data_IF_169638566820
#
_entry.id   IF_169638566820
#
_cell.length_a   1.000
_cell.length_b   1.000
_cell.length_c   1.000
_cell.angle_alpha   90.00
_cell.angle_beta   90.00
_cell.angle_gamma   90.00
#
_symmetry.space_group_name_H-M   'P 1'
#
loop_
_entity.id
_entity.type
_entity.pdbx_description
1 polymer ?
#
# COMPACT_ATOMS: atom_id res chain seq x y z
N UNK A 1 15.81 -7.35 19.62
CA UNK A 1 15.75 -6.57 18.40
C UNK A 1 16.21 -4.49 18.59
N UNK A 2 17.71 -5.15 18.05
CA UNK A 2 17.86 -3.07 17.87
C UNK A 2 17.09 -2.59 16.98
N UNK A 3 16.23 -1.88 17.46
CA UNK A 3 15.63 -0.77 16.65
C UNK A 3 16.59 -0.08 16.20
N UNK A 4 16.14 0.33 14.61
CA UNK A 4 17.09 1.12 13.47
C UNK A 4 16.83 2.59 14.13
N UNK A 5 17.89 3.53 14.33
CA UNK A 5 17.50 4.88 15.16
C UNK A 5 16.65 5.42 13.42
N UNK A 6 15.70 6.53 14.16
CA UNK A 6 15.39 7.23 13.32
C UNK A 6 16.17 8.13 12.30
N UNK A 7 17.61 8.27 12.18
CA UNK A 7 18.41 8.83 11.90
C UNK A 7 18.73 8.12 9.95
N UNK A 8 18.77 6.94 10.39
CA UNK A 8 18.78 5.45 9.61
C UNK A 8 18.25 5.30 8.65
N UNK A 9 16.60 5.64 9.06
CA UNK A 9 15.59 4.79 8.43
C UNK A 9 15.55 6.44 7.64
N UNK A 10 15.34 7.76 7.92
CA UNK A 10 14.93 8.77 7.30
C UNK A 10 16.50 9.16 5.98
N UNK A 11 17.55 8.56 6.42
CA UNK A 11 18.80 8.44 5.45
C UNK A 11 18.25 7.67 4.50
N UNK A 12 18.04 6.20 4.73
CA UNK A 12 17.38 5.44 3.33
C UNK A 12 16.56 6.12 2.86
N UNK A 13 15.20 6.26 3.51
CA UNK A 13 14.20 7.08 2.06
C UNK A 13 15.00 8.11 1.56
N UNK A 14 15.52 8.78 1.66
CA UNK A 14 15.88 10.21 1.22
C UNK A 14 16.98 9.75 -0.13
N UNK A 15 17.91 8.33 0.39
CA UNK A 15 18.84 8.09 -0.76
C UNK A 15 18.01 7.39 -1.95
N UNK A 16 16.79 6.54 -1.29
CA UNK A 16 15.90 5.90 -1.98
C UNK A 16 15.41 6.95 -3.11
N UNK A 17 14.44 7.80 -2.44
CA UNK A 17 14.12 9.09 -3.21
C UNK A 17 14.77 9.61 -4.28
N UNK A 18 15.74 10.44 -4.13
CA UNK A 18 16.81 10.66 -4.83
C UNK A 18 17.13 9.81 -5.46
N UNK A 19 17.44 8.68 -5.89
CA UNK A 19 18.06 7.73 -6.95
C UNK A 19 17.08 7.48 -7.86
N UNK A 20 15.62 7.64 -7.11
CA UNK A 20 14.25 7.47 -8.13
C UNK A 20 14.22 8.54 -9.07
N UNK A 21 14.42 9.83 -8.46
CA UNK A 21 14.59 11.07 -9.08
C UNK A 21 15.31 11.17 -10.48
N UNK A 22 16.79 10.58 -9.79
CA UNK A 22 17.94 10.59 -10.97
C UNK A 22 17.94 9.39 -11.71
N UNK A 23 17.31 8.80 -11.61
CA UNK A 23 16.83 7.66 -12.84
C UNK A 23 15.33 8.30 -13.39
N UNK A 24 14.04 9.00 -12.84
CA UNK A 24 13.12 9.44 -14.20
C UNK A 24 14.15 10.47 -14.81
N UNK A 25 15.08 11.23 -14.00
CA UNK A 25 15.64 12.31 -14.91
C UNK A 25 16.54 11.72 -16.60
N UNK A 26 17.44 10.83 -15.50
CA UNK A 26 18.32 10.17 -17.17
C UNK A 26 17.10 9.60 -18.27
N UNK A 27 16.35 8.81 -17.87
CA UNK A 27 15.84 7.77 -18.52
C UNK A 27 14.39 9.21 -18.77
N UNK A 28 14.21 10.07 -18.71
CA UNK A 28 13.77 11.42 -19.57
C UNK A 28 12.05 10.75 -19.47
N UNK A 29 12.03 10.05 -18.10
CA UNK A 29 9.97 9.48 -17.61
C UNK A 29 9.67 10.70 -17.93
N UNK A 30 8.22 10.66 -18.50
CA UNK A 30 6.94 11.70 -18.33
C UNK A 30 6.50 11.49 -17.10
N UNK A 31 6.90 10.81 -16.03
CA UNK A 31 6.39 10.77 -14.41
C UNK A 31 7.63 10.63 -13.67
N UNK A 32 7.86 10.77 -12.34
CA UNK A 32 8.81 10.39 -11.45
C UNK A 32 7.84 9.04 -10.87
N UNK A 33 8.09 8.14 -10.69
CA UNK A 33 7.44 6.38 -9.89
C UNK A 33 7.38 6.73 -8.71
N UNK A 34 6.42 6.40 -8.67
CA UNK A 34 5.79 6.16 -6.77
C UNK A 34 6.32 5.74 -6.09
N UNK A 35 6.86 5.82 -5.23
CA UNK A 35 7.71 4.81 -3.93
C UNK A 35 6.43 4.02 -2.77
N UNK A 36 6.24 2.68 -3.22
CA UNK A 36 5.63 1.71 -2.02
C UNK A 36 5.57 1.69 -1.39
N UNK A 37 5.92 1.86 0.50
CA UNK A 37 7.25 1.39 1.12
C UNK A 37 6.00 0.02 1.42
N UNK A 38 7.03 -1.35 1.61
CA UNK A 38 6.54 -2.25 1.95
C UNK A 38 6.92 -2.10 3.63
N UNK A 39 5.26 -2.66 4.06
CA UNK A 39 5.34 -2.90 5.62
C UNK A 39 4.70 -4.18 6.27
N UNK A 40 4.73 -5.24 5.35
CA UNK A 40 4.42 -6.37 5.82
C UNK A 40 5.75 -7.24 6.75
N UNK A 41 5.00 -7.42 8.30
CA UNK A 41 5.36 -8.08 8.94
C UNK A 41 6.25 -7.02 9.78
N UNK A 42 6.43 -5.73 9.34
CA UNK A 42 7.00 -4.30 10.51
C UNK A 42 5.99 -3.98 11.13
N UNK A 43 6.79 -3.87 12.46
CA UNK A 43 5.66 -2.98 13.31
C UNK A 43 5.20 -1.84 13.45
N UNK A 44 4.32 -1.32 14.21
CA UNK A 44 3.56 0.10 13.68
C UNK A 44 4.70 1.07 13.83
N UNK A 45 5.34 1.12 14.82
CA UNK A 45 6.58 2.25 15.04
C UNK A 45 7.05 2.44 13.50
N UNK A 46 7.56 1.20 13.23
CA UNK A 46 8.25 1.45 11.79
C UNK A 46 7.63 2.43 10.91
N UNK A 47 6.15 2.17 10.63
CA UNK A 47 5.38 3.02 9.68
C UNK A 47 5.12 4.19 9.88
N UNK A 48 4.74 4.68 11.24
CA UNK A 48 5.13 5.85 11.53
C UNK A 48 5.99 6.68 11.97
N UNK A 49 7.52 6.35 11.97
CA UNK A 49 8.26 7.10 11.98
C UNK A 49 8.77 7.27 10.15
N UNK A 50 8.29 6.22 9.52
CA UNK A 50 8.03 6.67 7.56
C UNK A 50 7.49 7.42 7.17
N UNK A 51 6.77 7.37 8.25
CA UNK A 51 5.24 8.69 7.74
C UNK A 51 5.57 9.72 8.14
N UNK A 52 6.20 9.81 9.18
CA UNK A 52 6.58 11.25 10.05
C UNK A 52 8.01 11.64 8.86
N UNK A 53 8.51 10.65 8.14
CA UNK A 53 9.49 11.22 6.98
C UNK A 53 9.02 11.56 5.76
N UNK A 54 7.87 11.55 5.68
CA UNK A 54 6.93 12.00 4.55
C UNK A 54 6.43 10.88 3.45
N UNK A 55 6.36 9.38 4.07
CA UNK A 55 6.30 8.32 3.21
C UNK A 55 4.55 8.09 3.54
N UNK A 56 3.70 8.60 2.77
CA UNK A 56 2.57 8.20 2.84
C UNK A 56 1.71 6.81 2.32
N UNK A 57 2.74 5.99 1.44
CA UNK A 57 1.49 5.27 0.66
C UNK A 57 2.53 3.49 1.18
N UNK A 58 1.73 2.95 1.52
CA UNK A 58 2.40 1.50 2.45
C UNK A 58 1.90 0.66 1.66
N UNK A 59 2.55 -0.89 1.34
CA UNK A 59 2.16 -1.53 0.70
C UNK A 59 2.30 -3.16 1.66
N UNK A 60 0.97 -3.68 1.93
CA UNK A 60 0.46 -5.25 2.27
C UNK A 60 0.34 -5.89 1.48
N UNK A 61 0.83 -7.37 2.24
CA UNK A 61 0.57 -8.62 1.49
C UNK A 61 -0.59 -9.48 2.25
N UNK A 62 -0.98 -9.36 3.51
CA UNK A 62 -2.12 -9.74 4.05
C UNK A 62 -3.07 -9.29 4.43
N UNK A 63 -4.49 -9.61 3.89
CA UNK A 63 -5.33 -8.89 4.78
C UNK A 63 -5.70 -8.74 6.25
N UNK A 64 -5.53 -9.59 7.00
CA UNK A 64 -5.55 -9.42 8.54
C UNK A 64 -4.83 -8.59 8.74
N UNK A 65 -3.07 -8.43 8.66
CA UNK A 65 -2.16 -8.06 8.93
C UNK A 65 -2.74 -5.99 9.07
N UNK A 66 -3.13 -6.01 7.61
CA UNK A 66 -3.48 -4.90 6.44
C UNK A 66 -4.94 -4.36 7.68
N UNK A 67 -5.52 -4.69 7.92
CA UNK A 67 -6.79 -4.79 8.93
C UNK A 67 -6.51 -4.60 10.24
N UNK A 68 -5.47 -5.13 11.05
CA UNK A 68 -5.07 -5.05 12.17
C UNK A 68 -4.68 -3.43 12.06
N UNK A 69 -3.40 -3.03 11.25
CA UNK A 69 -2.43 -1.97 10.90
C UNK A 69 -3.46 -0.71 10.98
N UNK A 70 -4.94 -0.68 9.73
CA UNK A 70 -5.37 0.03 9.66
C UNK A 70 -5.85 0.88 10.65
N UNK A 71 -6.37 -0.19 11.59
CA UNK A 71 -7.51 0.12 12.52
C UNK A 71 -7.03 0.65 13.82
N UNK A 72 -5.44 0.63 13.94
CA UNK A 72 -4.55 0.45 15.03
C UNK A 72 -4.92 1.98 14.93
N UNK A 73 -5.22 1.60 16.62
CA UNK A 73 -5.33 4.13 17.12
C UNK A 73 -3.95 4.84 16.80
N UNK A 74 -3.10 4.16 17.01
CA UNK A 74 -1.96 5.02 16.57
C UNK A 74 -1.70 5.13 15.18
N UNK A 75 -1.85 4.48 14.35
CA UNK A 75 -2.04 4.62 12.91
C UNK A 75 -2.99 5.68 12.67
N UNK A 76 -4.25 5.43 12.84
CA UNK A 76 -5.11 6.41 12.81
C UNK A 76 -5.11 7.85 13.22
N UNK A 77 -4.24 8.32 14.46
CA UNK A 77 -3.62 9.66 15.16
C UNK A 77 -2.70 10.09 14.24
N UNK A 78 -1.48 9.08 14.13
CA UNK A 78 -0.48 9.73 13.78
C UNK A 78 0.13 9.76 12.05
N UNK A 79 -0.83 8.85 11.06
CA UNK A 79 -1.19 8.67 10.08
C UNK A 79 -1.78 9.11 9.67
N UNK A 80 -2.87 10.07 9.50
CA UNK A 80 -4.14 10.03 9.16
C UNK A 80 -4.41 10.39 7.83
N UNK A 81 -3.39 10.30 6.96
CA UNK A 81 -3.40 10.60 5.47
C UNK A 81 -2.54 9.16 4.87
N UNK A 82 -2.48 8.05 5.53
CA UNK A 82 -1.98 6.90 5.00
C UNK A 82 -2.68 6.70 3.96
N UNK A 83 -2.05 5.56 3.20
CA UNK A 83 -2.41 5.19 1.61
C UNK A 83 -2.14 3.63 1.45
N UNK A 84 -3.28 2.87 1.56
CA UNK A 84 -2.71 1.64 1.96
C UNK A 84 -2.68 1.09 0.60
N UNK A 85 -1.98 0.41 -0.35
CA UNK A 85 -2.06 -1.03 -1.16
C UNK A 85 -2.01 -1.98 -0.44
N UNK A 86 -2.65 -2.18 -1.36
CA UNK A 86 -3.14 -3.95 -0.85
C UNK A 86 -2.44 -5.08 -2.18
N UNK A 87 -1.18 -5.76 -2.11
CA UNK A 87 0.27 -6.23 -2.79
C UNK A 87 0.20 -7.44 -2.86
N UNK A 88 -0.76 -8.54 -1.76
CA UNK A 88 -0.35 -9.66 -1.85
C UNK A 88 -1.61 -10.46 -2.91
N UNK A 89 -1.20 -11.99 -2.92
CA UNK A 89 -2.38 -12.13 -3.94
C UNK A 89 -3.84 -12.67 -2.91
N UNK A 90 -4.85 -12.01 -4.02
CA UNK A 90 -6.37 -11.87 -3.25
C UNK A 90 -6.56 -12.65 -3.53
N UNK A 91 -7.55 -13.62 -2.32
CA UNK A 91 -8.32 -14.45 -2.11
C UNK A 91 -9.91 -14.19 -2.72
N UNK A 92 -11.20 -14.60 -3.79
CA UNK A 92 -11.80 -14.25 -3.33
C UNK A 92 -13.11 -14.12 -2.35
N UNK A 93 -12.61 -14.86 -1.28
CA UNK A 93 -13.35 -14.96 -0.05
C UNK A 93 -13.28 -13.63 0.92
N UNK A 94 -11.94 -13.08 0.39
CA UNK A 94 -11.56 -11.82 1.49
C UNK A 94 -11.55 -10.60 0.34
N UNK A 95 -12.47 -10.69 -0.67
CA UNK A 95 -12.73 -9.55 -0.95
C UNK A 95 -13.66 -8.04 -0.14
N UNK A 96 -15.05 -8.62 0.49
CA UNK A 96 -15.96 -8.48 1.52
C UNK A 96 -15.25 -7.44 2.97
N UNK A 97 -13.92 -8.13 3.08
CA UNK A 97 -13.02 -7.93 4.28
C UNK A 97 -12.08 -6.49 4.08
N UNK A 98 -11.35 -6.82 2.52
CA UNK A 98 -10.21 -5.58 2.28
C UNK A 98 -10.98 -4.56 1.76
N UNK A 99 -12.11 -4.59 0.98
CA UNK A 99 -13.21 -2.84 0.71
C UNK A 99 -13.21 -2.60 1.52
N UNK A 100 -13.62 -2.93 2.97
CA UNK A 100 -13.21 -2.34 4.27
C UNK A 100 -12.38 -1.36 5.23
N UNK A 101 -11.05 -1.83 4.45
CA UNK A 101 -9.97 -1.04 5.36
C UNK A 101 -10.22 0.51 4.87
N UNK A 102 -10.23 0.78 5.92
CA UNK A 102 -9.87 2.21 6.39
C UNK A 102 -8.42 3.07 5.06
N UNK A 103 -8.97 3.72 4.16
CA UNK A 103 -7.49 4.49 3.40
C UNK A 103 -6.98 3.29 2.55
N UNK A 104 -7.88 2.40 2.16
CA UNK A 104 -7.44 1.52 1.39
C UNK A 104 -7.58 2.34 -0.37
N UNK A 105 -6.56 2.25 -0.77
CA UNK A 105 -6.03 3.11 -2.30
C UNK A 105 -6.18 1.97 -3.65
N UNK A 106 -5.50 0.96 -3.48
CA UNK A 106 -4.94 0.12 -4.39
C UNK A 106 -4.94 -1.40 -3.94
N UNK A 107 -5.79 -1.85 -4.77
CA UNK A 107 -5.27 -3.40 -5.05
C UNK A 107 -4.43 -3.77 -6.57
N UNK A 108 -3.45 -4.36 -6.05
CA UNK A 108 -2.51 -4.42 -7.28
C UNK A 108 -2.54 -5.46 -7.78
N UNK A 109 -3.18 -6.60 -6.98
CA UNK A 109 -3.41 -8.25 -7.57
C UNK A 109 -4.44 -8.39 -8.00
N UNK A 110 -5.23 -7.88 -8.88
CA UNK A 110 -6.29 -8.42 -10.01
C UNK A 110 -5.64 -9.41 -10.84
N UNK A 111 -6.24 -10.52 -10.62
CA UNK A 111 -5.42 -11.41 -11.84
C UNK A 111 -6.78 -12.46 -12.69
N UNK A 112 -7.84 -11.78 -12.47
CA UNK A 112 -8.59 -12.49 -13.03
C UNK A 112 -10.48 -12.07 -13.15
N UNK A 113 -11.29 -12.27 -13.64
CA UNK A 113 -12.33 -11.41 -14.00
C UNK A 113 -13.35 -11.80 -12.61
N UNK A 114 -13.24 -13.02 -12.44
CA UNK A 114 -14.05 -13.57 -11.48
C UNK A 114 -13.54 -12.77 -9.78
N UNK A 115 -12.13 -12.42 -9.74
CA UNK A 115 -11.85 -12.02 -8.96
C UNK A 115 -12.51 -10.25 -8.95
N UNK A 116 -12.13 -9.55 -10.10
CA UNK A 116 -12.73 -8.31 -9.95
C UNK A 116 -14.45 -8.24 -10.15
N UNK A 117 -15.13 -9.23 -10.55
CA UNK A 117 -16.76 -9.39 -10.40
C UNK A 117 -16.68 -8.87 -8.81
N UNK A 118 -16.10 -10.09 -8.03
CA UNK A 118 -15.88 -10.21 -6.42
C UNK A 118 -15.71 -9.39 -5.77
N UNK A 119 -14.49 -8.17 -6.22
CA UNK A 119 -14.29 -7.18 -5.72
C UNK A 119 -15.54 -5.93 -5.80
N UNK A 120 -16.18 -6.21 -7.49
CA UNK A 120 -17.17 -5.21 -7.53
C UNK A 120 -18.29 -5.14 -7.13
N UNK A 121 -18.59 -6.54 -6.66
CA UNK A 121 -19.71 -6.57 -5.35
C UNK A 121 -19.86 -6.42 -4.07
N UNK A 122 -18.51 -6.75 -3.84
CA UNK A 122 -18.20 -6.11 -2.32
C UNK A 122 -18.39 -4.62 -2.22
N UNK A 123 -18.08 -3.96 -2.99
CA UNK A 123 -17.66 -2.83 -3.18
C UNK A 123 -19.42 -2.14 -2.82
N UNK A 124 -19.94 -2.47 -4.13
CA UNK A 124 -21.12 -2.18 -3.38
C UNK A 124 -22.18 -2.34 -2.75
N UNK A 125 -21.89 -3.66 -1.85
CA UNK A 125 -22.45 -3.66 -0.59
C UNK A 125 -21.98 -3.19 0.56
N UNK A 126 -20.72 -2.13 0.50
CA UNK A 126 -20.26 -1.56 1.74
C UNK A 126 -20.60 0.11 1.85
N UNK A 127 -21.20 0.75 0.77
CA UNK A 127 -21.50 1.63 0.15
C UNK A 127 -20.52 3.45 0.60
N UNK A 128 -19.23 2.49 -0.37
CA UNK A 128 -18.22 3.11 0.26
C UNK A 128 -18.26 4.50 -0.08
N UNK A 129 -17.93 5.39 0.45
CA UNK A 129 -17.78 7.04 0.49
C UNK A 129 -17.15 7.63 -0.66
N UNK A 130 -16.42 6.85 -0.77
CA UNK A 130 -15.49 6.80 -2.42
C UNK A 130 -15.27 6.19 -3.02
N UNK A 131 -15.23 5.92 -4.41
CA UNK A 131 -14.75 4.25 -5.10
C UNK A 131 -13.55 4.60 -5.10
N UNK A 132 -12.79 3.55 -5.34
CA UNK A 132 -11.09 3.15 -5.42
C UNK A 132 -10.93 4.00 -6.42
N UNK A 133 -10.15 5.27 -6.07
CA UNK A 133 -9.60 6.06 -7.21
C UNK A 133 -8.41 5.29 -8.16
N UNK A 134 -7.59 4.05 -8.03
CA UNK A 134 -7.26 3.53 -9.13
C UNK A 134 -7.02 2.01 -8.69
N UNK A 135 -7.84 1.46 -9.95
CA UNK A 135 -7.52 -0.50 -9.98
C UNK A 135 -6.52 -0.63 -10.18
N UNK A 136 -5.14 -1.07 -9.99
CA UNK A 136 -4.16 -1.34 -10.99
C UNK A 136 -4.39 -2.90 -11.03
N UNK A 137 -4.51 -3.23 -12.26
CA UNK A 137 -4.79 -4.40 -12.72
C UNK A 137 -3.10 -5.52 -13.09
N UNK A 138 -2.69 -5.75 -11.77
CA UNK A 138 -1.48 -6.61 -12.18
C UNK A 138 -1.70 -7.73 -12.64
N UNK A 139 -1.31 -8.30 -14.14
CA UNK A 139 -1.23 -9.40 -14.65
C UNK A 139 0.28 -9.88 -14.31
N UNK A 140 0.90 -10.33 -13.17
CA UNK A 140 2.31 -11.35 -13.58
C UNK A 140 1.77 -12.22 -14.27
N UNK A 141 2.24 -12.00 -15.94
CA UNK A 141 2.69 -13.05 -16.56
C UNK A 141 3.95 -13.54 -16.00
N UNK A 142 3.59 -14.45 -15.44
CA UNK A 142 5.15 -15.52 -14.77
C UNK A 142 5.08 -16.34 -15.75
N UNK A 143 6.30 -15.53 -17.14
CA UNK A 143 6.57 -16.05 -18.09
C UNK A 143 7.33 -17.55 -17.50
N UNK A 144 7.00 -18.11 -17.66
CA UNK A 144 7.39 -19.83 -18.14
C UNK A 144 6.24 -20.58 -18.19
#
# INVERSE_FOLDING_TARGET
>A
MRGRSMGEITLKLKNILQRINELAEQRKSVSVPKLIAVSKTKPIEAIVELYKCGQYTFGENYVQELEEKANNEQIKRECPDIRWHYIGHLQRNKCNRIVKIPNLECIQTIDSIQLADSLNNACKNVQLSKPFGNLIVTTTANGE
#
